data_IF_689559267685
#
_entry.id   IF_689559267685
#
_cell.length_a   1.000
_cell.length_b   1.000
_cell.length_c   1.000
_cell.angle_alpha   90.00
_cell.angle_beta   90.00
_cell.angle_gamma   90.00
#
_symmetry.space_group_name_H-M   'P 1'
#
loop_
_entity.id
_entity.type
_entity.pdbx_description
1 polymer ?
#
# COMPACT_ATOMS: atom_id res chain seq x y z
N UNK A 1 -11.33 15.19 -18.51
CA UNK A 1 -11.99 15.17 -17.53
C UNK A 1 -10.92 15.40 -17.01
N UNK A 2 -11.24 15.98 -15.23
CA UNK A 2 -10.11 16.07 -14.30
C UNK A 2 -9.47 14.98 -13.78
N UNK A 3 -8.74 14.67 -13.84
CA UNK A 3 -7.87 13.86 -13.47
C UNK A 3 -7.84 13.36 -12.22
N UNK A 4 -8.75 12.57 -12.15
CA UNK A 4 -9.04 12.23 -10.48
C UNK A 4 -8.11 12.59 -9.43
N UNK A 5 -7.25 12.37 -9.96
CA UNK A 5 -5.79 12.50 -9.11
C UNK A 5 -5.59 13.78 -9.29
N UNK A 6 -5.91 14.69 -9.53
CA UNK A 6 -5.81 16.20 -9.64
C UNK A 6 -6.07 16.76 -8.09
N UNK A 7 -7.01 16.33 -7.52
CA UNK A 7 -6.85 16.47 -6.16
C UNK A 7 -6.20 15.95 -4.87
N UNK A 8 -5.41 14.94 -5.32
CA UNK A 8 -4.94 14.06 -5.03
C UNK A 8 -3.49 14.76 -4.63
N UNK A 9 -3.30 15.64 -5.24
CA UNK A 9 -2.21 16.24 -4.74
C UNK A 9 -2.11 16.60 -3.86
N UNK A 10 -1.12 17.09 -2.96
CA UNK A 10 -1.44 17.62 -1.95
C UNK A 10 -0.57 16.28 -1.13
N UNK A 11 -0.85 15.76 -1.61
CA UNK A 11 -0.04 14.37 -0.31
C UNK A 11 0.93 13.89 -1.02
N UNK A 12 2.03 13.38 -0.67
CA UNK A 12 3.14 13.10 -0.64
C UNK A 12 3.45 11.99 -1.46
N UNK A 13 2.34 10.73 -1.05
CA UNK A 13 2.45 9.60 -1.46
C UNK A 13 0.73 9.24 -1.45
N UNK A 14 0.52 8.62 -2.84
CA UNK A 14 -0.83 8.47 -3.26
C UNK A 14 -0.94 7.09 -3.55
N UNK A 15 -1.48 6.04 -3.19
CA UNK A 15 -1.84 4.61 -3.05
C UNK A 15 -3.31 4.69 -4.00
N UNK A 16 -3.25 3.71 -4.93
CA UNK A 16 -4.42 3.57 -5.65
C UNK A 16 -5.43 2.39 -4.81
N UNK A 17 -6.58 2.31 -5.28
CA UNK A 17 -7.86 1.42 -4.73
C UNK A 17 -7.12 0.17 -4.71
N UNK A 18 -6.14 -0.49 -5.46
CA UNK A 18 -5.99 -2.10 -5.13
C UNK A 18 -4.97 -1.88 -4.04
N UNK A 19 -3.61 -1.03 -4.28
CA UNK A 19 -2.73 -0.81 -3.39
C UNK A 19 -3.52 -0.38 -1.55
N UNK A 20 -4.29 0.18 -1.61
CA UNK A 20 -5.17 0.56 -0.30
C UNK A 20 -6.04 -0.85 0.16
N UNK A 21 -6.09 -1.35 -0.82
CA UNK A 21 -7.07 -2.56 -0.59
C UNK A 21 -6.44 -3.93 0.23
N UNK A 22 -4.78 -3.76 -0.74
CA UNK A 22 -3.85 -4.48 -0.25
C UNK A 22 -3.84 -4.35 1.42
N UNK A 23 -3.24 -3.08 1.35
CA UNK A 23 -2.59 -2.68 2.61
C UNK A 23 -3.92 -2.95 3.68
N UNK A 24 -5.00 -2.66 3.57
CA UNK A 24 -6.11 -2.96 4.49
C UNK A 24 -5.81 -4.28 4.90
N UNK A 25 -6.10 -4.95 3.92
CA UNK A 25 -5.83 -6.85 4.22
C UNK A 25 -4.91 -7.41 4.75
N UNK A 26 -4.02 -6.87 5.26
CA UNK A 26 -3.09 -7.29 5.93
C UNK A 26 -2.11 -6.70 7.01
N UNK A 27 -2.83 -4.77 6.99
CA UNK A 27 -2.47 -3.96 8.01
C UNK A 27 -2.26 -4.64 9.46
N UNK A 28 -1.51 -4.68 10.47
CA UNK A 28 -1.54 -5.12 11.41
C UNK A 28 -1.67 -3.40 12.56
N UNK A 29 -1.42 -2.22 11.90
CA UNK A 29 -1.28 -1.05 12.79
C UNK A 29 -0.76 -0.68 12.84
N UNK A 30 0.30 -0.67 12.01
CA UNK A 30 1.83 0.05 12.38
C UNK A 30 2.22 -0.56 10.75
N UNK A 31 2.80 0.73 10.61
CA UNK A 31 3.56 0.93 8.83
C UNK A 31 4.79 -0.16 9.03
N UNK A 32 5.56 -0.16 9.73
CA UNK A 32 6.60 -1.31 9.92
C UNK A 32 6.14 -2.54 9.68
N UNK A 33 5.15 -2.70 10.60
CA UNK A 33 4.56 -4.27 11.02
C UNK A 33 3.99 -4.50 9.30
N UNK A 34 3.17 -3.51 8.72
CA UNK A 34 2.70 -3.89 7.20
C UNK A 34 3.40 -4.40 6.73
N UNK A 35 4.68 -3.40 6.37
CA UNK A 35 6.21 -4.20 6.07
C UNK A 35 5.82 -5.50 5.78
N UNK A 36 6.64 -5.43 7.16
CA UNK A 36 6.60 -7.21 7.51
C UNK A 36 5.71 -7.99 6.90
N UNK A 37 4.45 -7.84 7.45
CA UNK A 37 3.57 -8.65 6.60
C UNK A 37 3.51 -9.05 5.36
N UNK A 38 3.58 -7.71 4.33
CA UNK A 38 3.29 -7.94 3.02
C UNK A 38 4.78 -8.59 2.30
N UNK A 39 5.82 -8.44 3.02
CA UNK A 39 7.05 -9.63 3.14
C UNK A 39 7.09 -10.87 3.07
N UNK A 40 6.23 -10.72 4.45
CA UNK A 40 6.00 -12.53 4.64
C UNK A 40 5.27 -12.99 3.53
N UNK A 41 4.12 -12.51 3.06
CA UNK A 41 2.61 -12.68 2.28
C UNK A 41 4.16 -13.01 0.92
N UNK A 42 4.62 -11.91 0.34
CA UNK A 42 5.72 -12.49 -0.73
C UNK A 42 6.22 -13.71 -0.92
N UNK A 43 6.89 -13.96 0.44
CA UNK A 43 7.49 -15.65 0.79
C UNK A 43 6.73 -16.91 0.49
N UNK A 44 4.92 -16.59 0.73
CA UNK A 44 4.34 -17.47 -0.16
C UNK A 44 3.52 -17.42 -1.25
N UNK A 45 3.55 -16.50 -2.09
CA UNK A 45 3.33 -16.57 -3.86
C UNK A 45 3.78 -17.13 -4.71
N UNK A 46 3.43 -17.65 -5.32
CA UNK A 46 3.80 -18.68 -6.33
C UNK A 46 4.04 -18.03 -7.56
N UNK A 47 4.82 -18.44 -8.42
CA UNK A 47 5.25 -17.57 -9.34
C UNK A 47 4.47 -17.37 -10.16
N UNK A 48 3.82 -17.95 -10.35
CA UNK A 48 1.90 -17.24 -11.48
C UNK A 48 1.59 -16.11 -10.73
N UNK A 49 1.86 -15.83 -9.76
CA UNK A 49 1.23 -14.84 -9.42
C UNK A 49 2.17 -13.86 -9.16
N UNK A 50 2.63 -13.17 -9.89
CA UNK A 50 3.41 -12.12 -10.35
C UNK A 50 2.80 -10.90 -10.38
N UNK A 51 1.54 -10.27 -10.70
CA UNK A 51 0.78 -9.26 -10.93
C UNK A 51 0.74 -9.03 -9.02
N UNK A 52 0.31 -9.99 -7.94
CA UNK A 52 0.38 -9.96 -6.67
C UNK A 52 1.63 -9.24 -6.20
N UNK A 53 2.89 -10.21 -6.78
CA UNK A 53 4.04 -9.44 -6.01
C UNK A 53 4.44 -8.08 -7.12
N UNK A 54 4.20 -7.62 -7.38
CA UNK A 54 4.76 -6.79 -8.42
C UNK A 54 3.55 -5.44 -7.13
N UNK A 55 2.59 -5.76 -7.30
CA UNK A 55 1.68 -4.80 -6.53
C UNK A 55 2.33 -4.59 -5.00
N UNK A 56 2.66 -5.67 -4.23
CA UNK A 56 3.19 -5.50 -3.16
C UNK A 56 4.53 -4.89 -2.77
N UNK A 57 5.40 -5.48 -3.70
CA UNK A 57 6.36 -4.76 -4.17
C UNK A 57 6.53 -2.78 -4.11
N UNK A 58 5.79 -2.64 -4.78
CA UNK A 58 5.05 -0.83 -4.89
C UNK A 58 4.77 -0.40 -3.51
N UNK A 59 3.53 -1.60 -3.10
CA UNK A 59 3.50 -0.59 -1.46
C UNK A 59 4.33 -0.55 -0.83
N UNK A 60 5.43 -1.85 -0.72
CA UNK A 60 6.06 -1.97 0.37
C UNK A 60 7.65 -0.69 -0.10
N UNK A 61 7.45 -0.36 -1.57
CA UNK A 61 8.09 1.11 -1.39
C UNK A 61 8.03 2.46 -1.07
N UNK A 62 6.46 2.21 -1.13
CA UNK A 62 5.53 3.62 -1.05
C UNK A 62 6.26 3.35 0.73
N UNK A 63 5.66 2.66 1.57
CA UNK A 63 5.46 2.32 2.93
C UNK A 63 7.06 2.40 3.17
N UNK A 64 8.03 2.49 2.39
CA UNK A 64 9.30 2.82 3.16
C UNK A 64 9.47 4.49 2.72
N UNK A 65 8.81 4.94 2.17
CA UNK A 65 9.09 6.23 1.75
C UNK A 65 8.75 7.56 2.85
N UNK A 66 6.90 6.61 3.87
CA UNK A 66 6.45 7.41 4.69
C UNK A 66 6.95 7.49 6.07
N UNK A 67 6.52 8.39 6.88
CA UNK A 67 6.29 8.73 7.92
C UNK A 67 5.72 7.89 8.40
N UNK A 68 5.81 7.99 9.85
CA UNK A 68 4.81 7.06 10.73
C UNK A 68 4.17 7.75 10.43
N UNK A 69 3.88 9.02 10.52
CA UNK A 69 3.06 9.79 11.08
C UNK A 69 2.04 9.97 9.74
N UNK A 70 2.78 10.13 8.31
CA UNK A 70 2.03 9.77 7.27
C UNK A 70 1.09 8.70 7.00
N UNK A 71 1.63 7.91 7.40
CA UNK A 71 0.82 6.62 7.37
C UNK A 71 -0.45 6.58 8.37
N UNK A 72 -0.37 7.06 9.45
CA UNK A 72 -1.49 7.26 10.57
C UNK A 72 -1.96 7.95 9.39
N UNK A 73 -2.35 8.59 8.43
CA UNK A 73 -3.42 9.25 7.83
C UNK A 73 -3.72 8.88 6.33
N UNK A 74 -3.08 7.81 6.36
CA UNK A 74 -3.75 7.32 5.11
C UNK A 74 -5.08 6.45 5.54
N UNK A 75 -6.20 7.11 4.59
CA UNK A 75 -7.15 6.51 4.64
C UNK A 75 -7.99 5.21 3.65
N UNK A 76 -8.33 4.16 4.35
CA UNK A 76 -8.11 3.18 3.79
C UNK A 76 -10.01 2.89 3.37
N UNK A 77 -9.89 2.21 1.95
CA UNK A 77 -11.77 2.24 1.80
C UNK A 77 -12.79 1.62 2.47
N UNK A 78 -13.57 1.98 3.00
CA UNK A 78 -14.50 1.24 3.53
C UNK A 78 -15.72 0.60 3.60
N UNK A 79 -15.90 -0.68 2.49
CA UNK A 79 -16.64 -1.36 2.32
C UNK A 79 -17.86 -1.71 2.80
#
# INVERSE_FOLDING_TARGET
AIPPDAGKRGTAMNFDYEELTLMMLYNPGTRLGLIQELRLMQCYLAPDEAALRELSERVIEKLKLLTDAAFDKVEFPLD
#
